data_IF_341375206423
#
_entry.id   IF_341375206423
#
_cell.length_a   1.000
_cell.length_b   1.000
_cell.length_c   1.000
_cell.angle_alpha   90.00
_cell.angle_beta   90.00
_cell.angle_gamma   90.00
#
_symmetry.space_group_name_H-M   'P 1'
#
loop_
_entity.id
_entity.type
_entity.pdbx_description
1 polymer ?
#
# COMPACT_ATOMS: atom_id res chain seq x y z
N UNK A 1 -4.03 11.18 -14.50
CA UNK A 1 -2.72 10.34 -13.90
C UNK A 1 -3.32 10.35 -12.00
N UNK A 2 -3.64 9.29 -11.34
CA UNK A 2 -4.06 9.25 -9.87
C UNK A 2 -2.62 10.04 -9.01
N UNK A 3 -3.18 10.11 -7.85
CA UNK A 3 -1.81 10.47 -6.81
C UNK A 3 -1.10 9.58 -6.74
N UNK A 4 0.34 9.41 -6.81
CA UNK A 4 1.06 8.76 -6.00
C UNK A 4 0.76 7.81 -4.49
N UNK A 5 0.89 6.83 -4.85
CA UNK A 5 0.59 6.29 -3.27
C UNK A 5 1.63 6.08 -2.41
N UNK A 6 0.80 6.29 -1.31
CA UNK A 6 1.42 6.02 0.23
C UNK A 6 2.37 5.02 0.07
N UNK A 7 3.65 4.98 0.37
CA UNK A 7 4.57 3.91 0.39
C UNK A 7 5.51 3.54 1.24
N UNK A 8 6.08 2.25 1.95
CA UNK A 8 7.40 2.33 2.83
C UNK A 8 8.62 2.65 1.76
N UNK A 9 9.38 3.35 2.23
CA UNK A 9 10.78 3.71 1.91
C UNK A 9 11.78 3.99 2.64
N UNK A 10 13.24 3.63 1.84
CA UNK A 10 14.37 3.36 3.42
C UNK A 10 14.04 4.83 4.12
N UNK A 11 14.81 4.49 5.01
CA UNK A 11 14.89 5.96 6.22
C UNK A 11 16.30 6.57 5.68
N UNK A 12 15.90 7.71 5.49
CA UNK A 12 17.04 8.45 4.94
C UNK A 12 16.71 9.01 3.26
N UNK A 13 15.34 8.57 2.69
CA UNK A 13 15.00 8.82 1.84
C UNK A 13 14.68 9.80 1.14
N UNK A 14 15.15 10.48 0.30
CA UNK A 14 14.14 11.64 -0.55
C UNK A 14 12.77 11.50 0.02
N UNK A 15 11.88 10.87 -0.63
CA UNK A 15 11.14 10.31 -0.95
C UNK A 15 10.10 10.16 0.62
N UNK A 16 10.96 10.27 1.54
CA UNK A 16 10.22 9.93 3.37
C UNK A 16 9.54 11.44 3.85
N UNK A 17 8.11 11.08 4.26
CA UNK A 17 7.24 11.84 4.77
C UNK A 17 8.10 12.78 5.73
N UNK A 18 8.51 13.99 5.76
CA UNK A 18 8.43 14.33 7.20
C UNK A 18 7.46 15.36 7.62
N UNK A 19 6.75 15.14 8.67
CA UNK A 19 5.04 15.29 8.80
C UNK A 19 5.57 17.04 9.61
N UNK A 20 4.82 17.83 9.04
CA UNK A 20 4.54 19.02 9.63
C UNK A 20 3.98 19.07 10.62
N UNK A 21 2.90 18.56 11.48
CA UNK A 21 2.59 18.17 12.91
C UNK A 21 3.14 17.04 13.71
N UNK A 22 4.23 16.60 13.19
CA UNK A 22 4.54 16.26 14.36
C UNK A 22 4.70 15.92 15.89
N UNK A 23 4.42 17.51 16.10
CA UNK A 23 5.00 17.58 17.42
C UNK A 23 3.49 17.38 17.90
N UNK A 24 2.36 18.04 17.37
CA UNK A 24 0.79 17.52 17.78
C UNK A 24 0.31 16.24 17.91
N UNK A 25 1.07 15.20 16.80
CA UNK A 25 0.68 13.91 17.05
C UNK A 25 1.68 13.15 18.26
N UNK A 26 2.66 13.47 18.57
CA UNK A 26 3.26 13.03 19.58
C UNK A 26 3.06 13.22 21.34
N UNK A 27 2.40 14.71 20.89
CA UNK A 27 1.55 14.63 22.36
C UNK A 27 0.08 14.33 22.61
N UNK A 28 -0.49 13.13 21.39
CA UNK A 28 -0.97 12.33 21.53
C UNK A 28 -2.89 13.28 20.59
N UNK A 29 -2.19 14.60 20.13
CA UNK A 29 -3.41 15.17 19.49
C UNK A 29 -3.75 14.66 17.98
N UNK A 30 -5.08 15.15 17.71
CA UNK A 30 -5.25 14.74 16.13
C UNK A 30 -4.89 16.22 15.14
N UNK A 31 -3.89 15.80 14.16
CA UNK A 31 -3.35 16.38 13.48
C UNK A 31 -3.86 15.56 12.40
N UNK A 32 -3.55 16.67 11.05
CA UNK A 32 -3.47 16.49 9.53
C UNK A 32 -2.04 15.96 9.26
N UNK A 33 -2.02 15.05 8.23
CA UNK A 33 -1.15 14.10 7.88
C UNK A 33 -0.72 15.02 6.53
N UNK A 34 -0.14 16.39 6.81
CA UNK A 34 0.91 16.57 6.08
C UNK A 34 2.41 16.77 5.54
N UNK A 35 2.90 17.03 4.58
CA UNK A 35 4.67 16.86 4.64
C UNK A 35 4.88 18.03 3.30
N UNK A 36 5.63 18.85 3.65
CA UNK A 36 5.90 19.66 2.44
C UNK A 36 4.76 19.86 1.33
N UNK A 37 4.20 20.26 1.48
CA UNK A 37 2.94 20.70 0.23
C UNK A 37 2.16 19.98 -0.10
N UNK A 38 2.33 18.92 0.59
CA UNK A 38 1.65 17.09 -0.11
C UNK A 38 0.64 16.52 1.13
N UNK A 39 -0.21 16.20 0.95
CA UNK A 39 -1.04 15.76 1.94
C UNK A 39 -1.44 14.18 1.90
N UNK A 40 -1.42 13.51 2.94
CA UNK A 40 -1.42 12.00 2.72
C UNK A 40 -3.09 12.13 2.91
N UNK A 41 -3.61 10.95 1.73
CA UNK A 41 -5.37 11.36 1.49
C UNK A 41 -5.65 9.88 1.22
N UNK A 42 -7.22 9.71 0.87
CA UNK A 42 -7.61 8.23 0.45
C UNK A 42 -7.61 8.49 -0.95
N UNK A 43 -6.78 6.93 -1.62
CA UNK A 43 -6.55 7.27 -3.09
C UNK A 43 -7.61 6.84 -3.44
N UNK A 44 -8.41 6.68 -3.42
CA UNK A 44 -10.13 6.71 -3.63
C UNK A 44 -11.00 6.95 -2.32
N UNK A 45 -12.45 7.51 -2.92
CA UNK A 45 -13.50 7.94 -1.70
C UNK A 45 -13.99 6.84 -1.12
N UNK A 46 -14.35 5.35 -1.30
CA UNK A 46 -15.27 4.35 -1.04
C UNK A 46 -14.37 3.05 -0.56
N UNK A 47 -14.52 2.98 0.92
CA UNK A 47 -13.79 1.62 0.95
C UNK A 47 -14.25 0.10 -0.10
N UNK A 48 -12.91 -0.57 -0.22
CA UNK A 48 -13.46 -1.67 -0.79
C UNK A 48 -13.53 -2.84 0.00
N UNK A 49 -14.02 -3.84 0.00
CA UNK A 49 -14.07 -4.91 0.81
C UNK A 49 -13.68 -5.96 0.80
N UNK A 50 -12.77 -6.85 1.48
CA UNK A 50 -11.45 -7.84 0.89
C UNK A 50 -12.24 -9.15 1.59
N UNK A 51 -12.99 -9.86 0.66
CA UNK A 51 -13.73 -11.56 1.25
C UNK A 51 -14.33 -11.33 2.26
N UNK A 52 -15.09 -10.38 2.75
CA UNK A 52 -16.04 -10.05 3.74
C UNK A 52 -15.31 -9.65 5.11
N UNK A 53 -13.66 -9.47 5.12
CA UNK A 53 -13.23 -9.39 6.01
C UNK A 53 -12.74 -8.21 6.48
N UNK A 54 -12.49 -7.25 4.82
CA UNK A 54 -11.84 -6.16 5.45
C UNK A 54 -12.12 -5.06 4.96
N UNK A 55 -12.73 -4.03 5.16
CA UNK A 55 -13.30 -2.47 4.48
C UNK A 55 -11.72 -1.91 4.57
N UNK A 56 -11.35 -1.55 3.18
CA UNK A 56 -9.65 -1.29 2.83
C UNK A 56 -9.77 0.53 2.14
N UNK A 57 -9.17 1.41 1.96
CA UNK A 57 -8.82 1.99 1.19
C UNK A 57 -7.40 2.27 1.00
N UNK A 58 -6.70 1.91 -0.06
CA UNK A 58 -5.47 2.34 -0.72
C UNK A 58 -5.39 3.95 -0.08
N UNK A 59 -3.90 4.46 0.44
CA UNK A 59 -3.64 5.52 0.78
C UNK A 59 -2.66 6.80 -0.34
N UNK A 60 -2.68 7.46 -0.76
CA UNK A 60 -2.33 8.58 -1.58
C UNK A 60 -1.35 9.36 -1.18
N UNK A 61 -0.08 10.35 -1.41
CA UNK A 61 0.32 11.32 -1.52
C UNK A 61 -0.16 12.24 -2.34
N UNK A 62 -0.71 13.76 -2.05
CA UNK A 62 -0.82 14.71 -3.30
C UNK A 62 -1.14 16.24 -2.62
N UNK A 63 -1.24 16.88 -3.62
CA UNK A 63 -1.25 18.36 -3.04
C UNK A 63 -2.89 18.89 -3.16
N UNK A 64 -3.65 17.85 -4.20
CA UNK A 64 -4.89 18.34 -4.07
C UNK A 64 -5.73 17.47 -3.43
N UNK A 65 -5.92 16.65 -2.71
CA UNK A 65 -6.63 16.49 -1.85
C UNK A 65 -6.42 16.90 -0.80
N UNK A 66 -8.12 16.77 0.48
CA UNK A 66 -7.80 17.28 1.56
C UNK A 66 -6.89 16.38 2.64
N UNK A 67 -5.86 16.50 3.93
CA UNK A 67 -5.54 15.44 4.39
C UNK A 67 -6.21 14.67 5.24
N UNK A 68 -5.56 13.41 5.41
CA UNK A 68 -6.16 12.47 6.51
C UNK A 68 -6.18 13.08 8.09
N UNK A 69 -6.84 13.29 8.89
CA UNK A 69 -6.51 13.87 10.10
C UNK A 69 -6.70 12.77 11.07
N UNK A 70 -5.42 12.36 12.06
CA UNK A 70 -5.11 11.18 12.69
C UNK A 70 -4.73 11.40 13.72
N UNK A 71 -4.74 10.43 15.12
CA UNK A 71 -4.36 10.30 15.97
C UNK A 71 -3.30 9.18 16.37
N UNK A 72 -1.95 9.16 16.75
CA UNK A 72 -1.23 8.13 16.91
C UNK A 72 -1.80 7.60 18.62
N UNK A 73 -2.21 6.71 18.59
CA UNK A 73 -2.81 5.72 19.76
C UNK A 73 -2.19 4.79 19.92
N UNK A 74 -1.44 4.43 20.55
CA UNK A 74 -0.24 3.32 20.96
C UNK A 74 0.08 3.13 19.45
N UNK A 75 0.55 1.56 19.31
CA UNK A 75 0.81 1.82 17.94
C UNK A 75 0.09 2.18 16.49
N UNK A 76 -0.85 2.61 16.84
CA UNK A 76 -1.72 2.90 15.35
C UNK A 76 -1.72 4.31 15.16
N UNK A 77 -1.93 4.39 13.65
CA UNK A 77 -2.20 5.45 12.99
C UNK A 77 -3.51 5.23 12.71
N UNK A 78 -4.42 5.86 13.89
CA UNK A 78 -5.34 5.97 13.33
C UNK A 78 -6.72 7.25 12.64
N UNK A 79 -7.60 6.83 11.86
CA UNK A 79 -8.61 7.85 11.30
C UNK A 79 -9.74 7.43 11.38
N UNK A 80 -10.20 8.44 11.92
CA UNK A 80 -11.52 8.49 12.11
C UNK A 80 -12.26 9.72 11.19
N UNK A 81 -12.81 8.57 10.02
CA UNK A 81 -13.29 9.04 9.00
C UNK A 81 -14.72 9.04 8.48
N UNK A 82 -15.25 9.23 7.70
CA UNK A 82 -16.77 8.86 7.19
C UNK A 82 -17.37 7.61 6.62
N UNK A 83 -16.17 6.56 7.23
CA UNK A 83 -16.39 5.33 7.50
C UNK A 83 -16.19 4.53 8.79
N UNK A 84 -16.32 5.23 9.77
CA UNK A 84 -15.80 5.20 10.96
C UNK A 84 -14.51 4.70 11.60
N UNK A 85 -14.13 4.30 12.46
CA UNK A 85 -12.47 4.44 12.65
C UNK A 85 -12.14 2.94 11.65
N UNK A 86 -10.75 3.63 11.47
CA UNK A 86 -9.95 2.75 10.44
C UNK A 86 -8.28 3.26 10.87
N UNK A 87 -7.71 2.16 10.73
CA UNK A 87 -5.84 2.23 11.05
C UNK A 87 -5.30 1.69 10.16
N UNK A 88 -4.11 2.69 10.14
CA UNK A 88 -2.99 2.34 8.85
C UNK A 88 -2.55 1.04 9.29
N UNK A 89 -2.68 0.16 7.65
CA UNK A 89 -1.94 -1.07 7.54
C UNK A 89 -0.56 -1.05 6.31
N UNK A 90 0.13 -1.59 6.38
CA UNK A 90 0.91 -1.91 5.38
C UNK A 90 0.08 -3.07 4.32
N UNK A 91 0.08 -3.01 3.41
CA UNK A 91 -0.47 -3.80 2.96
C UNK A 91 0.45 -5.39 2.98
N UNK A 92 -0.85 -6.30 3.22
CA UNK A 92 -0.76 -7.81 3.24
C UNK A 92 0.65 -8.25 4.57
N UNK A 93 1.24 -6.94 5.38
CA UNK A 93 2.36 -6.79 6.35
C UNK A 93 3.55 -7.32 5.85
N UNK A 94 3.85 -6.86 4.41
CA UNK A 94 4.47 -7.11 3.55
C UNK A 94 5.82 -5.71 3.96
N UNK A 95 6.88 -5.67 5.07
CA UNK A 95 7.81 -5.15 5.38
C UNK A 95 8.88 -4.61 4.68
N UNK A 96 8.71 -3.99 3.40
CA UNK A 96 9.63 -3.91 2.45
C UNK A 96 9.28 -2.83 1.77
N UNK A 97 10.60 -2.06 1.48
CA UNK A 97 10.40 -0.76 0.56
C UNK A 97 9.23 -1.01 -1.15
N UNK A 98 8.53 0.28 -1.36
CA UNK A 98 8.01 0.12 -2.49
C UNK A 98 6.15 -0.41 -1.85
N UNK A 99 6.17 -1.64 -0.59
CA UNK A 99 4.61 -1.75 -0.30
C UNK A 99 3.92 -0.25 0.17
N UNK A 100 2.82 -0.91 -0.64
CA UNK A 100 1.66 0.71 -0.58
C UNK A 100 1.15 0.09 1.16
N UNK A 101 0.33 1.13 1.51
CA UNK A 101 -0.22 1.56 2.56
C UNK A 101 -1.30 1.92 2.21
N UNK A 102 -2.30 1.18 3.40
CA UNK A 102 -4.06 1.45 3.51
C UNK A 102 -4.15 2.00 4.57
N UNK A 103 -5.61 2.23 4.97
CA UNK A 103 -6.69 2.30 5.78
C UNK A 103 -7.30 1.21 6.00
N UNK A 104 -7.18 0.64 7.06
CA UNK A 104 -8.13 -0.60 7.07
C UNK A 104 -9.24 -0.62 8.36
N UNK A 105 -10.18 -1.61 7.58
CA UNK A 105 -11.18 -1.72 9.48
C UNK A 105 -11.85 -3.13 9.36
N UNK A 106 -11.50 -4.01 10.31
CA UNK A 106 -12.51 -5.10 10.49
C UNK A 106 -13.62 -5.31 10.19
N UNK A 107 -14.24 -5.73 9.13
CA UNK A 107 -15.78 -6.67 9.17
C UNK A 107 -16.21 -7.22 10.47
N UNK A 108 -17.61 -7.20 11.19
CA UNK A 108 -17.78 -8.17 12.44
C UNK A 108 -17.62 -10.08 11.76
N UNK A 109 -16.93 -9.78 13.18
CA UNK A 109 -16.35 -11.62 12.81
C UNK A 109 -15.23 -11.93 12.04
N UNK A 110 -14.83 -10.88 11.89
CA UNK A 110 -13.28 -11.13 10.31
C UNK A 110 -12.19 -12.18 11.57
N UNK A 111 -11.93 -13.08 10.78
CA UNK A 111 -11.24 -14.14 11.01
C UNK A 111 -9.86 -14.08 11.67
N UNK A 112 -9.60 -12.95 10.54
CA UNK A 112 -8.13 -12.14 10.83
C UNK A 112 -7.68 -11.10 12.16
N UNK A 113 -9.06 -10.93 12.92
CA UNK A 113 -8.92 -10.24 14.11
C UNK A 113 -9.53 -9.02 14.21
N UNK A 114 -9.45 -8.07 14.96
CA UNK A 114 -10.07 -7.00 15.30
C UNK A 114 -8.76 -5.96 14.32
N UNK A 115 -9.81 -4.97 14.18
CA UNK A 115 -8.98 -3.75 14.01
C UNK A 115 -7.64 -2.80 13.67
N UNK A 116 -7.52 -3.11 15.27
CA UNK A 116 -6.44 -3.06 15.92
C UNK A 116 -6.21 -4.14 16.82
N UNK A 117 -4.94 -4.86 15.91
CA UNK A 117 -4.37 -5.73 16.47
C UNK A 117 -2.75 -5.35 15.85
N UNK A 118 -2.56 -5.58 17.29
CA UNK A 118 -0.45 -5.51 17.13
C UNK A 118 0.21 -6.47 17.03
N UNK A 119 0.76 -7.35 16.33
CA UNK A 119 1.58 -8.75 16.83
C UNK A 119 3.25 -8.44 16.41
N UNK A 120 3.81 -9.24 16.72
CA UNK A 120 5.71 -8.82 16.40
C UNK A 120 5.34 -9.26 14.68
N UNK A 121 6.01 -7.97 13.90
CA UNK A 121 5.88 -7.92 12.32
C UNK A 121 4.91 -8.08 11.49
N UNK A 122 4.04 -7.22 12.68
CA UNK A 122 2.49 -6.43 12.17
C UNK A 122 2.27 -5.04 11.14
N UNK A 123 1.96 -5.36 10.34
CA UNK A 123 1.44 -3.85 9.53
C UNK A 123 0.51 -2.76 10.11
N UNK A 124 0.59 -3.35 11.33
CA UNK A 124 -0.53 -1.93 11.82
C UNK A 124 0.69 -1.27 12.92
N UNK A 125 1.87 -1.62 13.08
CA UNK A 125 2.60 -0.84 14.34
C UNK A 125 3.45 -0.15 13.54
N UNK A 126 2.78 1.36 14.25
CA UNK A 126 4.16 2.35 13.73
C UNK A 126 4.54 3.11 14.87
N UNK A 127 5.79 4.07 14.80
CA UNK A 127 5.90 4.63 15.52
C UNK A 127 6.47 6.22 14.72
N UNK A 128 6.55 7.09 15.21
CA UNK A 128 6.66 8.38 15.03
C UNK A 128 8.25 8.61 15.74
N UNK A 129 9.38 8.95 14.85
CA UNK A 129 10.83 9.30 15.25
C UNK A 129 10.91 10.52 15.51
N UNK A 130 12.02 10.75 15.93
CA UNK A 130 12.49 11.86 16.10
C UNK A 130 12.64 12.79 15.07
N UNK A 131 12.81 12.54 13.82
CA UNK A 131 13.15 13.20 12.70
C UNK A 131 11.43 13.95 12.09
N UNK A 132 10.62 13.59 12.67
CA UNK A 132 9.32 13.81 12.29
C UNK A 132 8.88 12.53 10.89
N UNK A 133 9.61 11.56 11.08
CA UNK A 133 8.94 10.73 10.29
C UNK A 133 7.84 9.57 10.71
N UNK A 134 7.35 8.82 9.74
CA UNK A 134 6.86 7.80 10.86
C UNK A 134 7.10 6.01 10.16
N UNK A 135 7.40 5.24 10.68
CA UNK A 135 7.84 4.07 9.85
C UNK A 135 7.44 3.22 11.10
N UNK A 136 6.91 1.71 10.14
CA UNK A 136 6.82 0.65 10.88
C UNK A 136 7.63 0.29 12.36
N UNK A 137 7.09 -0.07 13.43
CA UNK A 137 8.18 -0.20 14.51
C UNK A 137 8.88 -1.32 14.54
N UNK A 138 8.40 -2.57 13.95
CA UNK A 138 9.67 -3.51 13.90
C UNK A 138 10.50 -3.69 12.43
N UNK A 139 10.46 -2.41 11.84
CA UNK A 139 11.31 -2.50 10.12
C UNK A 139 11.61 -1.17 10.40
N UNK A 140 12.72 -0.77 11.91
CA UNK A 140 13.17 0.95 11.78
C UNK A 140 14.05 1.26 10.62
N UNK A 141 14.16 0.40 9.70
CA UNK A 141 14.99 0.98 8.29
C UNK A 141 14.40 1.55 6.90
N UNK A 142 12.94 1.38 7.37
CA UNK A 142 11.92 1.60 6.53
C UNK A 142 10.80 2.73 6.96
N UNK A 143 10.47 4.01 6.55
CA UNK A 143 9.79 5.04 6.49
C UNK A 143 7.81 5.48 5.89
N UNK A 144 7.47 5.82 6.16
CA UNK A 144 6.28 6.27 4.87
C UNK A 144 6.78 7.34 4.10
N UNK A 145 6.54 7.28 2.88
CA UNK A 145 7.22 7.96 1.97
C UNK A 145 5.92 7.64 0.60
N UNK A 146 6.20 8.82 -0.20
CA UNK A 146 5.81 8.96 -1.44
C UNK A 146 5.85 8.02 -2.49
N UNK A 147 5.09 7.02 -3.30
CA UNK A 147 6.18 6.32 -4.49
C UNK A 147 6.35 7.36 -5.94
N UNK A 148 7.66 7.78 -5.86
CA UNK A 148 7.89 8.69 -7.21
C UNK A 148 8.12 9.42 -6.74
N UNK A 149 8.30 10.21 -6.16
CA UNK A 149 9.09 12.03 -5.24
C UNK A 149 10.31 11.57 -6.08
N UNK A 150 11.06 12.91 -7.19
CA UNK A 150 11.85 13.03 -7.53
C UNK A 150 13.30 13.30 -6.38
N UNK A 151 14.03 12.42 -6.37
CA UNK A 151 15.07 12.92 -5.10
C UNK A 151 16.23 11.51 -5.04
N UNK A 152 16.50 10.55 -5.97
CA UNK A 152 17.88 10.26 -5.62
C UNK A 152 18.11 9.09 -6.48
N UNK A 153 19.22 9.38 -7.41
CA UNK A 153 19.92 8.76 -8.22
C UNK A 153 19.89 7.16 -8.22
N UNK A 154 19.19 6.49 -8.95
CA UNK A 154 19.57 5.30 -9.50
C UNK A 154 20.26 5.51 -10.83
N UNK A 155 21.50 5.47 -10.96
CA UNK A 155 21.62 5.93 -12.63
C UNK A 155 21.07 5.10 -13.20
N UNK A 156 20.62 5.53 -14.48
CA UNK A 156 19.85 5.18 -15.53
C UNK A 156 20.80 4.45 -16.22
N UNK A 157 21.13 3.12 -16.38
CA UNK A 157 22.26 2.14 -16.92
C UNK A 157 20.86 2.05 -17.51
N UNK A 158 21.17 3.19 -19.09
CA UNK A 158 20.75 2.36 -20.70
C UNK A 158 21.77 0.96 -20.77
N UNK A 159 21.75 -0.29 -20.57
CA UNK A 159 21.81 -1.54 -21.14
C UNK A 159 20.95 -1.77 -22.30
N UNK A 160 20.79 -1.35 -23.54
CA UNK A 160 20.45 -1.97 -24.30
C UNK A 160 19.96 -3.70 -24.51
N UNK A 161 18.50 -3.67 -24.58
CA UNK A 161 18.17 -5.49 -24.63
C UNK A 161 18.71 -5.99 -23.53
N UNK A 162 17.16 -7.11 -23.57
CA UNK A 162 17.33 -8.35 -22.21
C UNK A 162 17.01 -7.83 -20.84
N UNK A 163 15.91 -8.25 -20.59
CA UNK A 163 14.89 -7.97 -19.18
C UNK A 163 15.15 -9.19 -18.55
N UNK A 164 16.26 -8.47 -17.15
CA UNK A 164 15.79 -10.09 -16.23
C UNK A 164 15.03 -10.14 -15.02
N UNK A 165 14.25 -10.73 -14.67
CA UNK A 165 13.74 -10.74 -13.36
C UNK A 165 14.67 -11.75 -12.35
N UNK A 166 14.74 -11.00 -11.04
CA UNK A 166 15.33 -11.42 -10.56
C UNK A 166 14.23 -11.81 -8.75
N UNK A 167 13.93 -13.32 -8.88
CA UNK A 167 13.73 -13.74 -8.25
C UNK A 167 14.83 -14.56 -7.41
N UNK A 168 14.49 -14.30 -6.07
CA UNK A 168 15.14 -14.46 -4.95
C UNK A 168 14.38 -14.99 -3.87
N UNK A 169 14.66 -16.38 -4.11
CA UNK A 169 13.99 -17.34 -2.89
C UNK A 169 13.99 -16.96 -1.59
N UNK A 170 12.45 -16.55 -0.78
CA UNK A 170 12.24 -16.61 0.35
C UNK A 170 11.70 -18.43 1.22
N UNK A 171 13.12 -19.40 1.53
CA UNK A 171 11.95 -20.64 2.27
C UNK A 171 10.75 -20.57 3.17
N UNK A 172 10.08 -20.62 2.96
CA UNK A 172 8.96 -20.79 4.30
C UNK A 172 7.81 -20.85 3.51
N UNK A 173 6.93 -22.12 3.77
CA UNK A 173 5.89 -22.30 3.10
C UNK A 173 4.76 -21.66 3.49
N UNK A 174 4.56 -20.42 2.29
CA UNK A 174 3.08 -20.14 3.24
C UNK A 174 1.43 -20.84 3.56
N UNK A 175 1.27 -21.14 4.66
CA UNK A 175 0.13 -21.79 4.94
C UNK A 175 -1.17 -20.87 3.68
N UNK A 176 -2.26 -21.67 3.46
CA UNK A 176 -3.80 -21.61 2.84
C UNK A 176 -3.90 -20.76 2.87
N UNK A 177 -3.88 -19.73 3.90
CA UNK A 177 -4.56 -18.20 4.37
C UNK A 177 -3.36 -17.21 3.60
N UNK A 178 -2.46 -17.27 2.89
CA UNK A 178 -1.33 -16.39 2.07
C UNK A 178 -2.04 -16.54 0.67
N UNK A 179 -2.29 -17.29 0.09
CA UNK A 179 -2.86 -17.12 -1.67
C UNK A 179 -4.08 -16.89 -1.85
N UNK A 180 -4.87 -16.07 -1.18
CA UNK A 180 -6.24 -16.13 -1.32
C UNK A 180 -6.25 -14.68 -1.74
N UNK A 181 -4.95 -13.66 -1.67
CA UNK A 181 -4.88 -12.32 -2.51
C UNK A 181 -4.30 -11.66 -4.10
N UNK A 182 -4.20 -12.52 -4.85
CA UNK A 182 -3.47 -12.81 -6.26
C UNK A 182 -4.79 -13.26 -7.28
N UNK A 183 -5.71 -13.61 -6.80
CA UNK A 183 -6.93 -13.62 -7.75
C UNK A 183 -7.66 -12.66 -7.56
N UNK A 184 -7.43 -11.49 -8.25
CA UNK A 184 -8.52 -10.33 -9.10
C UNK A 184 -7.45 -10.18 -10.64
N UNK A 185 -8.56 -10.44 -11.28
CA UNK A 185 -8.61 -10.16 -12.92
C UNK A 185 -8.29 -8.88 -13.47
N UNK A 186 -6.85 -8.62 -13.97
CA UNK A 186 -6.63 -7.49 -14.72
C UNK A 186 -7.34 -7.44 -15.80
N UNK A 187 -8.40 -6.43 -16.00
CA UNK A 187 -9.37 -5.91 -16.91
C UNK A 187 -8.09 -4.99 -17.68
N UNK A 188 -7.35 -5.97 -18.74
CA UNK A 188 -6.94 -4.73 -19.75
C UNK A 188 -7.83 -3.69 -20.22
N UNK A 189 -7.38 -2.29 -20.04
CA UNK A 189 -7.85 -1.62 -20.56
C UNK A 189 -6.82 -1.53 -21.87
N UNK A 190 -7.88 -1.23 -22.92
CA UNK A 190 -7.39 -1.01 -24.66
C UNK A 190 -6.40 -0.15 -24.42
N UNK A 191 -4.91 -0.18 -25.29
CA UNK A 191 -4.85 1.43 -25.68
C UNK A 191 -5.07 0.89 -27.00
N UNK A 192 -6.03 2.20 -27.56
CA UNK A 192 -6.07 2.26 -29.14
C UNK A 192 -5.01 3.06 -29.64
N UNK A 193 -4.26 2.33 -30.63
CA UNK A 193 -3.00 2.91 -31.32
C UNK A 193 -3.40 2.08 -32.93
N UNK A 194 -3.75 3.19 -33.99
CA UNK A 194 -3.82 2.49 -35.22
C UNK A 194 -2.50 2.18 -36.30
N UNK A 195 -2.26 1.19 -36.44
CA UNK A 195 -2.21 0.99 -38.22
C UNK A 195 -2.01 -0.53 -38.66
N UNK A 196 -2.63 -0.31 -40.10
CA UNK A 196 -2.42 -1.10 -41.46
C UNK A 196 -2.44 -2.96 -41.03
N UNK A 197 -3.22 -3.38 -41.64
CA UNK A 197 -3.23 -4.56 -42.74
C UNK A 197 -3.06 -5.95 -41.90
N UNK A 198 -3.75 -6.75 -42.32
CA UNK A 198 -3.49 -8.44 -42.84
C UNK A 198 -4.00 -9.72 -41.70
N UNK A 199 -4.74 -10.20 -42.99
CA UNK A 199 -5.48 -11.60 -42.51
C UNK A 199 -4.88 -12.72 -41.55
N UNK A 200 -5.32 -13.44 -40.89
CA UNK A 200 -5.38 -14.61 -40.67
C UNK A 200 -6.30 -15.69 -39.04
N UNK A 201 -7.50 -15.92 -39.35
CA UNK A 201 -7.62 -17.58 -39.25
C UNK A 201 -8.05 -17.70 -37.47
N UNK A 202 -8.95 -17.95 -37.25
CA UNK A 202 -9.50 -18.74 -35.97
C UNK A 202 -8.71 -20.03 -35.50
N UNK A 203 -8.53 -20.09 -34.46
CA UNK A 203 -8.32 -21.44 -34.31
C UNK A 203 -9.29 -21.76 -32.24
N UNK A 204 -10.32 -22.31 -32.63
CA UNK A 204 -10.74 -22.41 -31.02
C UNK A 204 -10.46 -23.94 -30.61
N UNK A 205 -9.88 -23.94 -29.46
CA UNK A 205 -9.88 -25.39 -28.62
C UNK A 205 -11.48 -25.21 -27.16
N UNK A 206 -11.51 -26.14 -27.48
CA UNK A 206 -12.82 -26.41 -26.72
C UNK A 206 -12.31 -27.46 -24.88
N UNK A 207 -12.92 -26.97 -23.93
CA UNK A 207 -13.05 -27.54 -23.11
C UNK A 207 -12.31 -29.22 -22.73
N UNK A 208 -11.72 -29.24 -21.18
CA UNK A 208 -11.81 -30.70 -20.91
C UNK A 208 -11.44 -30.26 -18.96
N UNK A 209 -12.53 -30.72 -18.38
CA UNK A 209 -12.79 -30.76 -17.28
C UNK A 209 -12.43 -31.85 -16.34
N UNK A 210 -11.95 -31.82 -14.72
CA UNK A 210 -11.72 -32.82 -14.29
C UNK A 210 -12.37 -32.99 -12.83
N UNK A 211 -13.51 -33.45 -12.34
CA UNK A 211 -12.98 -33.62 -10.47
C UNK A 211 -12.54 -34.89 -10.43
N UNK A 212 -12.44 -35.24 -8.69
CA UNK A 212 -12.48 -36.24 -8.07
C UNK A 212 -11.27 -35.57 -7.08
N UNK A 213 -11.18 -35.55 -5.91
CA UNK A 213 -12.02 -36.20 -4.24
C UNK A 213 -12.71 -36.17 -3.64
#
# INVERSE_FOLDING_TARGET
MGAPRLVLVAAGSADALHFDNAATLRSGGTAPLTANGKNVSPFWSQPRNAWGHWDYIDLGVTDRAQPLHVNLEGPYVVWYGPHGEMVFDVAMWKLHEGTHLVAVKACAGNPGGPTRMSKDACGRDFVLHADGTIGPRTAQHLRLGAAGGAGGGAGLRTVAGVAYSLSGLATGAPTAAHLAYHAAPVVAAEVATAAAGGNAAAVAAVSAGCSIQ
#
